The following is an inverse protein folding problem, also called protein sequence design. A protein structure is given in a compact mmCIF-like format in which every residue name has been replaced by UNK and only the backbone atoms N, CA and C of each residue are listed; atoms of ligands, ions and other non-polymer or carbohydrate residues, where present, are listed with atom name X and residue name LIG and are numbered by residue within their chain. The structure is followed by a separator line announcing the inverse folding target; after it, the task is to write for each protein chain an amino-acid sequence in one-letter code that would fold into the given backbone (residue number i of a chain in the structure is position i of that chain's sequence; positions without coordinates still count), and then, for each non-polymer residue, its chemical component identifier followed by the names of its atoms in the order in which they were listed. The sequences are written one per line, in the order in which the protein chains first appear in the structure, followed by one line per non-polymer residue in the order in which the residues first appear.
data_IF_569554256916
#
_entry.id   IF_569554256916
#
_cell.length_a   1.000
_cell.length_b   1.000
_cell.length_c   1.000
_cell.angle_alpha   90.00
_cell.angle_beta   90.00
_cell.angle_gamma   90.00
#
_symmetry.space_group_name_H-M   'P 1'
#
loop_
_entity.id
_entity.type
_entity.pdbx_description
1 polymer ?
#
# COMPACT_ATOMS: atom_id res chain seq x y z
N UNK A 1 14.40 50.05 39.32
CA UNK A 1 13.44 50.99 39.10
C UNK A 1 13.93 50.19 37.70
N UNK A 2 13.43 49.10 37.37
CA UNK A 2 12.16 49.08 36.54
C UNK A 2 12.25 49.62 34.85
N UNK A 3 12.36 48.15 34.36
CA UNK A 3 11.32 48.24 32.97
C UNK A 3 12.31 48.65 31.93
N UNK A 4 12.91 47.60 30.93
CA UNK A 4 11.31 46.79 30.43
C UNK A 4 11.98 46.00 28.90
N UNK A 5 11.20 44.69 29.03
CA UNK A 5 11.46 43.65 27.62
C UNK A 5 10.45 44.15 26.53
N UNK A 6 11.39 43.68 25.22
CA UNK A 6 10.74 43.63 24.18
C UNK A 6 11.74 43.19 23.25
N UNK A 7 10.78 41.57 22.82
CA UNK A 7 10.60 40.87 21.74
C UNK A 7 9.22 40.02 21.83
N UNK A 8 8.82 39.55 20.96
CA UNK A 8 9.16 39.42 19.03
C UNK A 8 8.29 40.14 18.17
N UNK A 9 8.99 41.09 17.20
CA UNK A 9 7.82 40.93 16.04
C UNK A 9 7.53 39.90 15.16
N UNK A 10 6.62 39.64 15.07
CA UNK A 10 5.68 39.17 14.48
C UNK A 10 5.51 39.73 12.89
N UNK A 11 6.70 39.22 11.71
CA UNK A 11 6.49 39.56 10.45
C UNK A 11 5.69 38.33 9.81
N UNK A 12 4.11 38.56 9.61
CA UNK A 12 3.44 37.95 8.97
C UNK A 12 4.02 37.87 7.29
N UNK A 13 4.76 36.72 6.98
CA UNK A 13 4.78 36.55 5.36
C UNK A 13 3.63 36.28 4.51
N UNK A 14 2.93 37.62 4.31
CA UNK A 14 1.54 37.40 3.46
C UNK A 14 2.69 36.57 1.59
N UNK A 15 1.56 35.53 1.82
CA UNK A 15 1.78 34.45 0.53
C UNK A 15 1.50 35.26 -0.62
N UNK A 16 2.53 35.67 -1.50
CA UNK A 16 2.59 36.08 -3.16
C UNK A 16 2.39 35.08 -3.72
N UNK A 17 1.22 35.19 -3.70
CA UNK A 17 0.67 33.62 -4.89
C UNK A 17 1.27 34.09 -6.14
N UNK A 18 2.42 33.20 -6.74
CA UNK A 18 2.95 33.45 -7.61
C UNK A 18 1.73 32.51 -9.14
N UNK A 19 0.76 33.39 -9.27
CA UNK A 19 -0.28 33.24 -10.84
C UNK A 19 0.81 33.38 -11.62
N UNK A 20 1.54 32.53 -12.16
CA UNK A 20 1.86 32.55 -13.28
C UNK A 20 2.18 30.91 -14.64
N UNK A 21 0.90 30.53 -14.76
CA UNK A 21 0.31 30.15 -15.30
C UNK A 21 1.01 30.37 -17.15
N UNK A 22 1.94 29.91 -17.85
CA UNK A 22 2.19 30.37 -19.35
C UNK A 22 1.23 29.96 -19.92
N UNK A 23 0.58 30.80 -21.13
CA UNK A 23 -0.72 31.05 -21.78
C UNK A 23 -0.14 29.76 -22.52
N UNK A 24 -1.06 28.61 -22.74
CA UNK A 24 -0.99 27.79 -23.77
C UNK A 24 -1.76 28.75 -25.30
N UNK A 25 -1.38 28.28 -26.40
CA UNK A 25 -2.10 28.65 -27.36
C UNK A 25 -3.15 27.43 -28.07
N UNK A 26 -3.60 26.51 -26.76
CA UNK A 26 -4.45 25.15 -27.50
C UNK A 26 -5.83 26.05 -27.11
N UNK A 27 -6.57 26.46 -28.32
CA UNK A 27 -8.12 27.04 -28.21
C UNK A 27 -9.02 25.75 -28.31
N UNK A 28 -8.44 24.66 -27.54
CA UNK A 28 -9.64 23.70 -27.33
C UNK A 28 -10.74 23.55 -27.29
N UNK A 29 -11.75 23.28 -27.94
CA UNK A 29 -13.35 23.32 -27.75
C UNK A 29 -13.65 23.96 -26.31
N UNK A 30 -13.96 24.66 -25.89
CA UNK A 30 -14.60 25.12 -24.28
C UNK A 30 -16.43 24.54 -24.32
N UNK A 31 -16.35 23.51 -23.82
CA UNK A 31 -17.49 23.29 -23.43
C UNK A 31 -17.85 24.09 -22.31
N UNK A 32 -18.25 24.98 -22.53
CA UNK A 32 -19.67 25.88 -21.81
C UNK A 32 -20.68 25.52 -20.70
N UNK A 33 -19.93 24.68 -20.00
CA UNK A 33 -20.70 23.82 -18.90
C UNK A 33 -20.83 24.21 -17.42
N UNK A 34 -20.40 25.43 -16.70
CA UNK A 34 -20.50 25.02 -15.47
C UNK A 34 -21.41 25.38 -14.44
N UNK A 35 -21.72 23.53 -14.05
CA UNK A 35 -22.88 23.82 -12.91
C UNK A 35 -22.56 24.26 -11.46
N UNK A 36 -23.64 25.79 -11.43
CA UNK A 36 -23.41 26.10 -10.37
C UNK A 36 -23.23 24.55 -9.45
N UNK A 37 -22.26 25.20 -7.96
CA UNK A 37 -21.84 24.70 -6.69
C UNK A 37 -23.06 24.44 -5.99
N UNK A 38 -24.13 22.92 -6.33
CA UNK A 38 -25.30 23.29 -5.44
C UNK A 38 -24.22 22.19 -4.19
N UNK A 39 -24.79 22.97 -2.87
CA UNK A 39 -24.79 22.21 -1.89
C UNK A 39 -25.15 20.28 -1.84
N UNK A 40 -24.06 19.62 -1.81
CA UNK A 40 -24.28 18.22 -1.42
C UNK A 40 -25.45 17.86 -0.73
N UNK A 41 -26.33 16.95 -0.63
CA UNK A 41 -27.19 16.70 0.93
C UNK A 41 -26.20 16.15 1.56
N UNK A 42 -26.35 16.43 2.78
CA UNK A 42 -25.20 15.52 3.36
C UNK A 42 -25.59 14.31 3.49
N UNK A 43 -24.94 13.32 2.98
CA UNK A 43 -25.01 12.12 3.10
C UNK A 43 -25.25 12.01 4.59
N UNK A 44 -26.13 10.98 5.56
CA UNK A 44 -26.58 10.74 6.82
C UNK A 44 -25.17 9.35 6.56
N UNK A 45 -23.62 9.70 7.19
CA UNK A 45 -23.18 8.90 7.72
C UNK A 45 -23.52 7.65 8.38
N UNK A 46 -23.52 6.55 8.00
CA UNK A 46 -24.39 5.39 8.50
C UNK A 46 -22.66 4.69 8.76
N UNK A 47 -22.95 5.55 10.34
CA UNK A 47 -21.82 4.62 11.31
C UNK A 47 -21.12 3.14 11.35
N UNK A 48 -20.96 2.74 10.43
CA UNK A 48 -20.41 1.25 10.71
C UNK A 48 -20.51 0.83 11.94
N UNK A 49 -21.64 -0.49 12.37
CA UNK A 49 -21.23 -1.12 13.65
C UNK A 49 -19.74 -0.96 14.42
N UNK A 50 -19.48 -0.50 15.64
CA UNK A 50 -18.13 -0.45 16.02
C UNK A 50 -17.37 -1.83 16.62
N UNK A 51 -18.47 -3.15 16.26
CA UNK A 51 -18.40 -4.02 16.25
C UNK A 51 -17.28 -5.26 15.87
N UNK A 52 -17.84 -4.53 14.13
CA UNK A 52 -16.78 -4.99 13.51
C UNK A 52 -15.63 -4.68 13.39
N UNK A 53 -15.07 -3.15 13.48
CA UNK A 53 -13.34 -2.94 13.36
C UNK A 53 -13.14 -3.40 14.38
N UNK A 54 -13.67 -3.56 15.84
CA UNK A 54 -12.50 -4.49 16.47
C UNK A 54 -12.18 -5.92 16.36
N UNK A 55 -12.96 -6.81 15.83
CA UNK A 55 -12.84 -7.78 15.01
C UNK A 55 -11.45 -8.16 14.21
N UNK A 56 -11.80 -6.41 13.34
CA UNK A 56 -10.75 -6.90 11.72
C UNK A 56 -9.56 -5.92 12.72
N UNK A 57 -9.42 -5.31 13.75
CA UNK A 57 -7.87 -4.78 14.82
C UNK A 57 -7.25 -6.35 15.02
N UNK A 58 -8.04 -7.22 15.63
CA UNK A 58 -7.46 -8.21 16.19
C UNK A 58 -6.98 -8.91 15.67
N UNK A 59 -7.31 -9.43 14.25
CA UNK A 59 -6.80 -10.33 12.86
C UNK A 59 -5.64 -9.41 12.86
N UNK A 60 -5.54 -8.07 12.49
CA UNK A 60 -4.28 -7.58 12.01
C UNK A 60 -2.64 -7.51 13.23
N UNK A 61 -3.76 -7.54 14.42
CA UNK A 61 -2.45 -7.41 15.50
C UNK A 61 -1.81 -9.10 15.03
N UNK A 62 -2.96 -9.89 15.14
CA UNK A 62 -2.39 -11.14 15.19
C UNK A 62 -1.15 -11.71 14.02
N UNK A 63 -1.68 -11.44 12.44
CA UNK A 63 -0.66 -11.18 11.41
C UNK A 63 1.05 -10.88 12.08
N UNK A 64 0.32 -9.61 12.90
CA UNK A 64 1.68 -8.65 12.74
C UNK A 64 2.88 -9.58 13.72
N UNK A 65 2.02 -10.62 14.68
CA UNK A 65 2.61 -10.87 15.97
C UNK A 65 3.66 -11.76 15.33
N UNK A 66 2.91 -12.95 14.14
CA UNK A 66 3.47 -13.75 13.55
C UNK A 66 4.51 -13.33 12.00
N UNK A 67 4.44 -12.38 11.97
CA UNK A 67 5.45 -11.83 11.10
C UNK A 67 6.50 -11.46 11.40
N UNK A 68 6.61 -11.16 12.92
CA UNK A 68 7.59 -10.62 13.75
C UNK A 68 8.49 -12.09 14.41
N UNK A 69 7.46 -13.02 14.20
CA UNK A 69 8.45 -13.85 14.44
C UNK A 69 8.99 -15.17 13.50
N UNK A 70 8.78 -14.51 12.11
CA UNK A 70 9.84 -14.55 11.12
C UNK A 70 11.17 -14.57 11.10
N UNK A 71 11.73 -15.80 10.09
CA UNK A 71 12.98 -14.88 9.42
C UNK A 71 13.17 -13.94 8.60
N UNK A 72 14.25 -13.30 8.39
CA UNK A 72 14.08 -11.87 7.28
C UNK A 72 14.26 -13.15 5.93
N UNK A 73 14.38 -14.65 5.59
CA UNK A 73 14.57 -15.14 4.57
C UNK A 73 13.39 -15.69 4.29
N UNK A 74 12.73 -16.04 5.37
CA UNK A 74 10.88 -16.74 5.05
C UNK A 74 10.27 -15.20 4.63
N UNK A 75 10.25 -14.13 5.21
CA UNK A 75 9.90 -13.00 4.97
C UNK A 75 10.26 -12.60 3.25
N UNK A 76 11.20 -12.77 2.81
CA UNK A 76 11.20 -13.09 1.80
C UNK A 76 10.65 -13.29 0.56
N UNK A 77 10.86 -14.73 0.78
CA UNK A 77 10.01 -16.13 0.07
C UNK A 77 8.26 -16.02 0.04
N UNK A 78 7.98 -15.39 1.24
CA UNK A 78 6.38 -15.49 1.18
C UNK A 78 5.95 -13.65 0.72
N UNK A 79 6.86 -13.21 0.86
CA UNK A 79 6.69 -12.05 -0.12
C UNK A 79 6.59 -11.97 -1.79
N UNK A 80 7.34 -13.26 -2.51
CA UNK A 80 7.68 -13.45 -3.48
C UNK A 80 6.04 -14.47 -3.84
N UNK A 81 6.03 -15.46 -2.95
CA UNK A 81 4.87 -15.81 -3.11
C UNK A 81 3.61 -15.12 -3.07
N UNK A 82 3.42 -14.50 -2.06
CA UNK A 82 2.39 -13.10 -2.55
C UNK A 82 2.06 -12.65 -3.25
N UNK A 83 3.34 -11.83 -3.93
CA UNK A 83 2.99 -10.95 -5.20
C UNK A 83 2.72 -12.36 -6.65
N UNK A 84 3.13 -13.66 -6.52
CA UNK A 84 2.69 -14.62 -7.17
C UNK A 84 1.06 -14.68 -7.66
N UNK A 85 0.45 -14.65 -5.98
CA UNK A 85 -0.77 -15.19 -6.08
C UNK A 85 -1.65 -13.59 -6.18
N UNK A 86 -1.11 -12.80 -6.23
CA UNK A 86 -1.87 -11.92 -7.05
C UNK A 86 -1.85 -11.76 -7.73
N UNK A 87 -0.78 -11.66 -8.61
CA UNK A 87 -0.64 -11.94 -10.11
C UNK A 87 -2.27 -13.22 -10.61
N UNK A 88 -2.21 -14.52 -10.24
CA UNK A 88 -3.34 -15.29 -10.08
C UNK A 88 -4.73 -14.66 -10.33
N UNK A 89 -4.85 -13.91 -9.05
CA UNK A 89 -5.99 -12.80 -8.84
C UNK A 89 -6.57 -12.23 -9.96
N UNK A 90 -5.61 -11.24 -10.11
CA UNK A 90 -5.21 -10.58 -11.50
C UNK A 90 -5.93 -11.36 -12.79
N UNK A 91 -5.47 -12.23 -13.22
CA UNK A 91 -6.00 -13.11 -13.93
C UNK A 91 -6.95 -13.95 -14.23
N UNK A 92 -7.84 -13.97 -13.15
CA UNK A 92 -8.90 -14.91 -13.13
C UNK A 92 -10.08 -13.79 -13.12
N UNK A 93 -9.23 -12.26 -12.34
CA UNK A 93 -10.78 -10.95 -12.57
C UNK A 93 -10.26 -10.49 -14.43
N UNK A 94 -9.63 -10.39 -14.89
CA UNK A 94 -9.68 -10.72 -16.23
C UNK A 94 -10.01 -11.63 -16.89
N UNK A 95 -10.21 -13.01 -16.90
CA UNK A 95 -10.99 -14.02 -17.18
C UNK A 95 -12.42 -13.97 -16.84
N UNK A 96 -12.93 -12.84 -15.89
CA UNK A 96 -14.20 -12.76 -15.48
C UNK A 96 -14.52 -14.30 -14.79
N UNK A 97 -13.75 -14.64 -13.78
CA UNK A 97 -13.94 -15.72 -13.10
C UNK A 97 -14.66 -15.18 -12.07
N UNK A 98 -15.07 -16.11 -10.78
CA UNK A 98 -15.49 -15.78 -9.50
C UNK A 98 -14.42 -15.46 -8.46
N UNK A 99 -14.13 -14.78 -8.19
CA UNK A 99 -13.05 -14.45 -6.93
C UNK A 99 -13.95 -13.27 -6.00
N UNK A 100 -13.34 -13.46 -4.55
CA UNK A 100 -13.23 -12.45 -3.68
C UNK A 100 -12.37 -11.12 -3.64
N UNK A 101 -13.13 -10.42 -4.10
CA UNK A 101 -12.58 -8.86 -4.24
C UNK A 101 -11.84 -8.44 -2.70
N UNK A 102 -12.00 -9.33 -1.41
CA UNK A 102 -11.48 -8.63 -0.59
C UNK A 102 -9.88 -9.03 -0.19
N UNK A 103 -9.73 -10.08 -1.19
CA UNK A 103 -8.22 -10.59 -1.08
C UNK A 103 -7.37 -9.86 -2.09
N UNK A 104 -7.55 -9.20 -3.40
CA UNK A 104 -7.11 -7.85 -3.59
C UNK A 104 -6.12 -7.25 -2.41
N UNK A 105 -7.15 -6.67 -1.11
CA UNK A 105 -6.29 -5.71 -0.31
C UNK A 105 -5.91 -6.16 0.77
N UNK A 106 -6.52 -7.75 1.23
CA UNK A 106 -6.07 -8.27 2.28
C UNK A 106 -4.14 -8.71 1.54
N UNK A 107 -3.69 -9.09 0.58
CA UNK A 107 -2.96 -9.25 0.06
C UNK A 107 -1.80 -8.20 0.16
N UNK A 108 -2.57 -7.26 -0.46
CA UNK A 108 -1.59 -5.94 -0.70
C UNK A 108 -1.38 -5.66 0.99
N UNK A 109 -1.86 -5.68 1.58
CA UNK A 109 -1.82 -5.24 3.00
C UNK A 109 -1.16 -5.73 3.83
N UNK A 110 -0.81 -7.17 3.45
CA UNK A 110 0.08 -8.04 4.43
C UNK A 110 1.64 -8.05 3.83
N UNK A 111 1.59 -8.04 2.31
CA UNK A 111 3.12 -7.14 1.89
C UNK A 111 3.39 -6.29 2.19
N UNK A 112 2.77 -5.21 2.57
CA UNK A 112 3.69 -3.95 2.98
C UNK A 112 3.81 -4.22 4.28
N UNK A 113 2.95 -4.92 5.30
CA UNK A 113 3.52 -5.40 6.67
C UNK A 113 4.94 -5.90 7.14
N UNK A 114 4.95 -7.38 6.09
CA UNK A 114 6.03 -7.73 5.75
C UNK A 114 7.39 -7.00 5.48
N UNK A 115 7.15 -5.66 4.49
CA UNK A 115 8.09 -4.81 3.88
C UNK A 115 8.30 -4.00 5.68
N UNK A 116 7.22 -3.67 5.93
CA UNK A 116 7.64 -2.95 7.29
C UNK A 116 8.26 -3.17 8.28
N UNK A 117 8.54 -4.62 8.38
CA UNK A 117 8.67 -4.94 9.56
C UNK A 117 10.47 -5.83 8.93
N UNK A 118 10.71 -6.21 8.23
CA UNK A 118 11.99 -5.82 7.43
C UNK A 118 12.75 -4.37 7.53
N UNK A 119 12.12 -3.61 7.25
CA UNK A 119 12.58 -2.51 7.37
C UNK A 119 12.91 -1.74 8.76
N UNK A 120 12.33 -2.22 9.39
CA UNK A 120 12.43 -1.86 11.05
C UNK A 120 13.60 -2.86 11.26
N UNK A 121 13.73 -3.68 11.07
CA UNK A 121 15.11 -4.87 11.71
C UNK A 121 15.91 -4.04 10.79
N UNK A 122 16.15 -3.55 9.26
CA UNK A 122 17.39 -2.73 8.38
C UNK A 122 17.46 -1.81 9.74
N UNK A 123 16.81 -1.23 10.18
CA UNK A 123 16.71 0.68 11.59
C UNK A 123 17.57 0.51 12.57
N UNK A 124 17.33 -0.94 12.82
CA UNK A 124 18.06 -1.28 13.97
C UNK A 124 19.37 -1.73 13.95
N UNK A 125 19.74 -2.87 12.66
CA UNK A 125 21.39 -2.95 12.40
C UNK A 125 21.58 -1.41 12.03
N UNK A 126 21.20 -0.55 12.01
CA UNK A 126 21.82 0.54 11.98
C UNK A 126 22.17 0.91 10.61
N UNK A 127 21.35 0.30 8.99
CA UNK A 127 21.64 0.35 7.83
C UNK A 127 20.39 1.70 7.58
N UNK A 128 21.67 3.05 6.96
CA UNK A 128 20.64 3.99 6.24
C UNK A 128 20.15 3.90 5.37
N UNK A 129 19.56 4.56 5.14
CA UNK A 129 18.66 4.83 3.66
C UNK A 129 19.32 4.53 2.26
N UNK A 130 20.09 4.99 1.64
CA UNK A 130 20.97 5.06 0.83
C UNK A 130 21.44 3.36 0.84
N UNK A 131 21.84 2.89 1.75
CA UNK A 131 22.70 1.43 1.57
C UNK A 131 21.26 0.85 1.43
N UNK A 132 20.14 0.83 2.55
CA UNK A 132 18.94 -0.01 1.97
C UNK A 132 18.61 -0.29 0.87
N UNK A 133 18.20 1.11 -0.17
CA UNK A 133 18.09 1.28 -1.84
C UNK A 133 18.51 0.19 -2.30
N UNK A 134 20.28 0.47 -2.05
CA UNK A 134 21.39 -0.51 -2.86
C UNK A 134 21.03 -1.91 -2.79
N UNK A 135 20.80 -1.92 -1.61
CA UNK A 135 20.68 -3.60 -1.42
C UNK A 135 19.43 -4.17 -1.79
N UNK A 136 18.54 -3.41 -1.61
CA UNK A 136 16.92 -3.96 -2.38
C UNK A 136 17.26 -4.04 -3.64
N UNK A 137 17.65 -2.91 -4.14
CA UNK A 137 17.90 -3.19 -5.86
C UNK A 137 18.59 -4.13 -6.21
N UNK A 138 19.40 -4.70 -5.62
CA UNK A 138 20.42 -6.23 -5.90
C UNK A 138 19.53 -6.89 -5.53
N UNK A 139 18.66 -7.19 -4.41
CA UNK A 139 17.88 -8.63 -4.15
C UNK A 139 16.82 -8.59 -5.31
N UNK A 140 15.95 -7.22 -5.56
CA UNK A 140 15.50 -7.56 -7.48
C UNK A 140 15.92 -7.67 -8.14
N UNK A 141 16.70 -7.44 -8.19
CA UNK A 141 17.49 -7.87 -9.93
C UNK A 141 17.90 -9.51 -9.57
N UNK A 142 18.06 -9.94 -8.29
CA UNK A 142 18.63 -11.38 -8.35
C UNK A 142 16.98 -12.52 -8.02
N UNK A 143 15.64 -11.72 -7.83
CA UNK A 143 14.60 -12.60 -7.96
C UNK A 143 14.40 -13.12 -9.40
N UNK A 144 14.29 -14.49 -9.36
CA UNK A 144 14.00 -15.41 -10.51
C UNK A 144 12.34 -15.63 -10.23
N UNK A 145 11.58 -15.23 -11.22
CA UNK A 145 9.98 -15.57 -11.31
C UNK A 145 9.73 -17.15 -11.15
N UNK A 146 8.88 -17.45 -10.41
CA UNK A 146 8.89 -18.81 -9.81
C UNK A 146 7.24 -19.24 -9.90
N UNK A 147 6.57 -20.24 -10.11
CA UNK A 147 4.99 -20.00 -10.44
C UNK A 147 4.63 -20.14 -8.50
N UNK A 148 3.64 -20.03 -8.02
CA UNK A 148 2.76 -19.16 -7.20
C UNK A 148 3.05 -20.75 -6.10
N UNK A 149 2.97 -21.08 -5.04
CA UNK A 149 2.57 -22.36 -4.32
C UNK A 149 1.35 -22.64 -4.40
N UNK A 150 -0.12 -22.25 -4.53
CA UNK A 150 -1.13 -22.42 -4.95
C UNK A 150 -1.27 -23.12 -5.97
N UNK A 151 -0.71 -22.97 -7.47
CA UNK A 151 -0.63 -23.59 -8.14
C UNK A 151 -0.12 -25.12 -8.76
N UNK A 152 1.35 -24.65 -7.66
CA UNK A 152 1.70 -26.53 -7.62
C UNK A 152 1.01 -27.25 -7.23
N UNK A 153 0.44 -26.91 -5.97
CA UNK A 153 0.07 -27.97 -5.16
C UNK A 153 -1.61 -27.88 -6.05
N UNK A 154 -2.34 -27.44 -6.88
CA UNK A 154 -3.30 -28.14 -7.65
C UNK A 154 -2.79 -28.91 -9.04
N UNK A 155 -1.50 -28.61 -9.49
CA UNK A 155 -0.81 -29.60 -10.87
C UNK A 155 -0.59 -30.62 -9.63
N UNK A 156 0.13 -30.82 -8.74
CA UNK A 156 0.56 -32.05 -7.75
C UNK A 156 -0.64 -33.04 -7.63
N UNK A 157 -1.89 -32.40 -7.25
CA UNK A 157 -3.20 -33.23 -7.11
C UNK A 157 -3.53 -33.73 -8.11
N UNK A 158 -3.82 -32.96 -9.44
CA UNK A 158 -4.06 -33.56 -10.32
C UNK A 158 -3.53 -34.56 -11.58
N UNK A 159 -1.96 -34.34 -11.27
CA UNK A 159 -0.78 -35.40 -11.66
C UNK A 159 -1.03 -36.73 -10.72
N UNK A 160 -1.39 -36.70 -9.24
CA UNK A 160 -1.60 -37.54 -8.17
C UNK A 160 -2.77 -38.62 -9.22
N UNK A 161 -3.71 -37.98 -9.27
CA UNK A 161 -5.06 -38.59 -9.81
C UNK A 161 -4.87 -38.61 -11.24
N UNK A 162 -4.08 -39.01 -11.84
CA UNK A 162 -4.39 -39.23 -13.52
C UNK A 162 -3.38 -40.20 -13.36
N UNK A 163 -2.25 -40.47 -12.37
CA UNK A 163 -1.31 -41.63 -12.07
C UNK A 163 -2.03 -42.69 -11.05
N UNK A 164 -3.10 -42.76 -10.72
CA UNK A 164 -4.26 -43.77 -9.83
C UNK A 164 -4.92 -44.41 -10.73
#
# INVERSE_FOLDING_TARGET
MLNSLASPSTICCLSKAFSGIPKSSFNGIQLRGVPSIQPCPQMKSYRRPSSFSVVMMAKREDELKEIRTKSDEEINEEVIDLKGELLMLRLQKSARNEFKSSEFPRMRKRIARMLTVKREREIEKGIGKRLSRKLDRKWKKSIVPRPPPSLKKLQEEEAAEESA
#
